data_IF_549117519537
#
_entry.id   IF_549117519537
#
_cell.length_a   1.000
_cell.length_b   1.000
_cell.length_c   1.000
_cell.angle_alpha   90.00
_cell.angle_beta   90.00
_cell.angle_gamma   90.00
#
_symmetry.space_group_name_H-M   'P 1'
#
loop_
_entity.id
_entity.type
_entity.pdbx_description
1 polymer ?
#
# COMPACT_ATOMS: atom_id res chain seq x y z
N UNK A 1 -5.09 45.59 -12.98
CA UNK A 1 -6.01 44.71 -12.08
C UNK A 1 -5.61 43.48 -12.36
N UNK A 2 -5.26 42.87 -13.83
CA UNK A 2 -5.77 41.92 -14.67
C UNK A 2 -4.31 41.25 -13.85
N UNK A 3 -2.71 41.91 -14.02
CA UNK A 3 -1.37 41.76 -14.02
C UNK A 3 -1.75 41.29 -12.47
N UNK A 4 -2.61 41.95 -11.41
CA UNK A 4 -1.74 41.51 -10.00
C UNK A 4 -2.63 39.96 -10.28
N UNK A 5 -4.43 40.21 -10.56
CA UNK A 5 -4.96 38.40 -10.46
C UNK A 5 -3.84 37.52 -10.87
N UNK A 6 -3.60 37.52 -12.00
CA UNK A 6 -2.54 36.41 -12.88
C UNK A 6 -1.09 35.87 -11.93
N UNK A 7 -0.97 37.15 -10.84
CA UNK A 7 0.51 37.11 -9.91
C UNK A 7 -0.68 36.33 -8.75
N UNK A 8 -1.79 36.49 -8.53
CA UNK A 8 -1.69 36.11 -7.33
C UNK A 8 -2.21 34.50 -7.79
N UNK A 9 -2.80 34.20 -8.67
CA UNK A 9 -3.40 32.48 -9.52
C UNK A 9 -1.89 31.96 -9.35
N UNK A 10 -1.09 32.79 -9.98
CA UNK A 10 -0.12 31.60 -10.30
C UNK A 10 0.75 31.66 -9.20
N UNK A 11 1.14 32.54 -7.76
CA UNK A 11 1.42 32.30 -6.72
C UNK A 11 0.84 31.14 -5.82
N UNK A 12 -0.78 31.18 -5.83
CA UNK A 12 -1.64 30.32 -5.27
C UNK A 12 -1.28 28.63 -5.58
N UNK A 13 -1.40 28.89 -7.32
CA UNK A 13 -0.81 27.30 -7.26
C UNK A 13 0.63 26.58 -7.19
N UNK A 14 1.85 27.77 -6.98
CA UNK A 14 3.16 27.21 -6.42
C UNK A 14 3.04 26.61 -5.45
N UNK A 15 2.32 27.19 -4.37
CA UNK A 15 1.77 26.87 -3.41
C UNK A 15 1.48 25.39 -2.88
N UNK A 16 0.28 25.25 -4.02
CA UNK A 16 -0.17 23.97 -3.68
C UNK A 16 0.52 22.73 -4.13
N UNK A 17 1.53 22.88 -5.41
CA UNK A 17 2.05 22.09 -5.87
C UNK A 17 2.95 21.41 -4.65
N UNK A 18 3.84 22.60 -3.74
CA UNK A 18 4.69 22.59 -2.77
C UNK A 18 3.92 21.54 -1.77
N UNK A 19 2.87 21.77 -1.16
CA UNK A 19 2.49 21.40 -0.35
C UNK A 19 2.25 19.65 -0.60
N UNK A 20 1.68 19.53 -2.00
CA UNK A 20 1.36 17.90 -2.39
C UNK A 20 2.71 17.60 -2.34
N UNK A 21 3.90 18.01 -2.96
CA UNK A 21 4.74 17.35 -3.06
C UNK A 21 5.21 16.91 -2.08
N UNK A 22 5.31 17.79 -0.84
CA UNK A 22 5.35 17.10 0.56
C UNK A 22 5.21 16.59 1.44
N UNK A 23 3.73 16.29 1.13
CA UNK A 23 3.09 14.86 1.10
C UNK A 23 3.97 13.31 0.75
N UNK A 24 4.05 13.39 -0.67
CA UNK A 24 4.55 12.49 -1.16
C UNK A 24 5.99 11.78 -0.85
N UNK A 25 6.85 13.48 -0.57
CA UNK A 25 8.23 12.97 0.20
C UNK A 25 8.03 12.36 1.48
N UNK A 26 7.35 12.76 2.25
CA UNK A 26 7.48 12.60 3.74
C UNK A 26 6.50 11.12 3.37
N UNK A 27 5.41 10.43 2.55
CA UNK A 27 4.59 9.28 2.07
C UNK A 27 6.36 7.93 1.85
N UNK A 28 7.39 8.53 1.08
CA UNK A 28 8.27 7.54 1.00
C UNK A 28 9.40 7.88 2.51
N UNK A 29 9.46 8.88 2.76
CA UNK A 29 10.36 8.53 4.28
C UNK A 29 9.07 7.42 5.11
N UNK A 30 7.76 7.66 5.33
CA UNK A 30 6.84 6.94 6.33
C UNK A 30 6.86 5.24 5.57
N UNK A 31 7.25 5.26 3.90
CA UNK A 31 7.36 4.01 3.24
C UNK A 31 8.49 3.50 4.62
N UNK A 32 8.95 4.27 3.75
CA UNK A 32 10.78 3.25 4.65
C UNK A 32 10.85 2.82 6.29
N UNK A 33 10.00 3.66 6.34
CA UNK A 33 9.76 3.37 8.41
C UNK A 33 9.07 2.39 8.23
N UNK A 34 7.76 2.33 7.87
CA UNK A 34 6.99 1.02 7.84
C UNK A 34 7.76 -0.29 7.52
N UNK A 35 8.54 -0.40 6.83
CA UNK A 35 9.70 -1.88 6.41
C UNK A 35 10.34 -1.96 7.27
N UNK A 36 11.11 -0.98 8.48
CA UNK A 36 12.20 -1.34 9.08
C UNK A 36 11.47 -1.28 10.02
N UNK A 37 10.30 -0.67 10.50
CA UNK A 37 9.45 -0.99 11.88
C UNK A 37 9.35 -2.44 11.93
N UNK A 38 8.50 -2.92 10.57
CA UNK A 38 8.06 -4.01 10.12
C UNK A 38 9.16 -5.54 10.30
N UNK A 39 10.03 -5.02 10.08
CA UNK A 39 11.08 -6.00 10.32
C UNK A 39 10.91 -6.36 8.84
N UNK A 40 10.63 -6.34 8.00
CA UNK A 40 10.47 -6.81 6.62
C UNK A 40 11.78 -6.04 5.83
N UNK A 41 12.30 -5.08 6.06
CA UNK A 41 14.06 -5.07 5.25
C UNK A 41 14.83 -6.23 5.77
N UNK A 42 14.72 -7.21 6.60
CA UNK A 42 15.73 -8.25 6.66
C UNK A 42 15.15 -9.24 5.72
N UNK A 43 13.80 -9.25 5.43
CA UNK A 43 13.11 -10.28 4.41
C UNK A 43 13.38 -10.06 2.84
N UNK A 44 13.43 -9.05 2.72
CA UNK A 44 14.26 -8.51 1.10
C UNK A 44 15.16 -8.95 1.00
N UNK A 45 16.19 -9.70 1.10
CA UNK A 45 17.29 -10.32 1.56
C UNK A 45 17.34 -11.85 1.29
N UNK A 46 16.30 -12.47 1.83
CA UNK A 46 15.87 -13.93 1.82
C UNK A 46 14.90 -14.18 0.82
N UNK A 47 13.69 -12.99 0.54
CA UNK A 47 12.71 -13.59 -0.20
C UNK A 47 12.70 -12.52 -1.14
N UNK A 48 13.30 -12.79 -2.64
CA UNK A 48 13.77 -11.28 -3.40
C UNK A 48 12.30 -11.12 -3.87
N UNK A 49 11.51 -11.69 -4.10
CA UNK A 49 10.27 -11.48 -4.76
C UNK A 49 9.65 -10.12 -4.17
N UNK A 50 10.16 -9.69 -2.56
CA UNK A 50 9.57 -8.74 -1.60
C UNK A 50 10.08 -7.39 -2.84
N UNK A 51 10.84 -7.97 -3.52
CA UNK A 51 11.51 -5.95 -3.99
C UNK A 51 10.82 -5.61 -4.75
N UNK A 52 9.57 -6.39 -5.76
CA UNK A 52 9.08 -5.64 -6.56
C UNK A 52 7.83 -4.98 -5.53
N UNK A 53 6.97 -5.30 -4.72
CA UNK A 53 6.09 -4.72 -4.08
C UNK A 53 7.13 -3.07 -3.26
N UNK A 54 7.73 -3.65 -2.93
CA UNK A 54 8.63 -2.38 -2.52
C UNK A 54 8.71 -1.48 -3.17
N UNK A 55 9.69 -1.54 -4.37
CA UNK A 55 9.86 -0.55 -5.41
C UNK A 55 9.21 0.26 -5.90
N UNK A 56 8.15 -1.18 -6.27
CA UNK A 56 6.76 -0.04 -7.03
C UNK A 56 5.75 0.67 -5.85
N UNK A 57 5.70 0.50 -4.77
CA UNK A 57 5.38 1.67 -4.00
C UNK A 57 5.86 2.77 -4.42
N UNK A 58 7.25 2.83 -4.02
CA UNK A 58 7.92 4.13 -4.17
C UNK A 58 7.67 4.71 -5.47
N UNK A 59 8.02 3.99 -6.65
CA UNK A 59 7.84 4.53 -8.32
C UNK A 59 6.72 5.08 -7.98
N UNK A 60 5.15 3.98 -7.72
CA UNK A 60 3.84 5.01 -7.91
C UNK A 60 3.90 6.35 -7.32
N UNK A 61 4.81 6.60 -6.28
CA UNK A 61 4.85 8.13 -5.31
C UNK A 61 5.63 8.98 -6.19
N UNK A 62 7.02 8.83 -7.07
CA UNK A 62 7.23 9.79 -7.65
C UNK A 62 7.02 9.98 -8.84
N UNK A 63 5.92 8.57 -9.35
CA UNK A 63 5.51 9.28 -11.16
C UNK A 63 4.11 10.09 -10.49
N UNK A 64 3.48 10.15 -9.31
CA UNK A 64 2.57 10.81 -8.89
C UNK A 64 2.80 12.07 -9.00
N UNK A 65 4.16 12.08 -7.65
CA UNK A 65 4.60 13.34 -7.65
C UNK A 65 5.13 14.34 -8.58
N UNK A 66 5.77 13.82 -9.74
CA UNK A 66 6.26 13.96 -11.12
C UNK A 66 5.06 14.40 -12.17
N UNK A 67 3.68 13.68 -12.24
CA UNK A 67 2.50 14.35 -12.52
C UNK A 67 2.16 15.84 -12.46
N UNK A 68 2.53 16.36 -11.14
CA UNK A 68 2.31 17.44 -10.29
C UNK A 68 3.16 18.41 -10.94
N UNK A 69 4.30 17.89 -10.61
CA UNK A 69 5.38 19.22 -11.50
C UNK A 69 5.34 19.24 -12.54
N UNK A 70 4.69 18.46 -13.36
CA UNK A 70 4.76 18.58 -15.09
C UNK A 70 3.19 19.42 -15.42
N UNK A 71 2.63 20.00 -14.10
CA UNK A 71 1.13 20.67 -14.30
C UNK A 71 0.00 19.89 -15.43
N UNK A 72 0.20 18.79 -15.52
CA UNK A 72 -0.85 17.63 -16.54
C UNK A 72 -2.33 18.01 -15.32
N UNK A 73 -3.27 18.85 -15.92
CA UNK A 73 -4.00 19.11 -15.46
C UNK A 73 -4.96 18.04 -14.60
N UNK A 74 -5.45 17.59 -13.30
CA UNK A 74 -5.63 16.72 -12.56
C UNK A 74 -7.17 17.32 -12.60
N UNK A 75 -7.90 16.89 -13.55
CA UNK A 75 -9.06 16.22 -13.80
C UNK A 75 -10.33 17.14 -13.48
N UNK A 76 -11.60 17.36 -14.27
CA UNK A 76 -12.37 17.78 -13.73
C UNK A 76 -13.83 17.59 -12.57
N UNK A 77 -14.21 18.14 -11.72
CA UNK A 77 -15.08 17.30 -10.54
C UNK A 77 -15.91 16.20 -11.11
N UNK A 78 -16.73 15.96 -11.93
CA UNK A 78 -17.01 14.75 -12.51
C UNK A 78 -16.07 13.54 -12.31
N UNK A 79 -15.07 13.91 -12.60
CA UNK A 79 -14.20 12.61 -12.86
C UNK A 79 -13.70 12.81 -11.63
N UNK A 80 -13.97 13.27 -10.80
CA UNK A 80 -13.23 13.08 -8.59
C UNK A 80 -14.45 12.51 -8.68
N UNK A 81 -15.52 12.75 -8.43
CA UNK A 81 -16.41 12.09 -7.96
C UNK A 81 -16.62 10.63 -7.96
N UNK A 82 -16.67 10.00 -9.64
CA UNK A 82 -16.15 8.82 -9.79
C UNK A 82 -14.60 8.02 -9.08
N UNK A 83 -13.57 8.92 -9.14
CA UNK A 83 -12.69 8.40 -8.59
C UNK A 83 -12.55 7.98 -7.26
N UNK A 84 -13.16 8.87 -6.54
CA UNK A 84 -14.20 8.04 -5.11
C UNK A 84 -14.64 6.79 -5.11
N UNK A 85 -16.11 6.65 -5.87
CA UNK A 85 -16.56 5.23 -5.86
C UNK A 85 -15.20 4.03 -6.78
N UNK A 86 -14.24 4.65 -7.37
CA UNK A 86 -13.41 3.86 -7.91
C UNK A 86 -12.27 3.42 -6.56
N UNK A 87 -11.81 4.44 -5.89
CA UNK A 87 -11.01 3.99 -4.84
C UNK A 87 -11.74 3.02 -3.42
N UNK A 88 -13.25 3.63 -3.45
CA UNK A 88 -13.76 2.40 -2.39
C UNK A 88 -14.05 1.25 -3.02
N UNK A 89 -14.51 0.59 -4.20
CA UNK A 89 -14.22 -0.49 -4.78
C UNK A 89 -13.19 -0.96 -4.69
N UNK A 90 -11.79 -0.29 -4.82
CA UNK A 90 -10.73 -1.48 -4.89
C UNK A 90 -10.45 -0.90 -3.77
N UNK A 91 -10.50 -0.23 -2.73
CA UNK A 91 -10.15 -1.02 -1.51
C UNK A 91 -11.28 -2.04 -0.71
N UNK A 92 -11.79 -2.13 -0.96
CA UNK A 92 -12.95 -3.30 -0.53
C UNK A 92 -12.28 -4.36 -1.64
N UNK A 93 -12.16 -4.47 -2.45
CA UNK A 93 -11.18 -5.77 -2.77
C UNK A 93 -10.40 -6.18 -2.50
N UNK A 94 -9.27 -4.90 -1.76
CA UNK A 94 -8.16 -5.46 -1.17
C UNK A 94 -8.12 -5.97 -0.09
N UNK A 95 -9.48 -5.51 1.23
CA UNK A 95 -9.67 -6.15 2.18
C UNK A 95 -10.39 -7.54 1.96
N UNK A 96 -11.22 -7.70 1.24
CA UNK A 96 -11.90 -9.13 0.88
C UNK A 96 -10.83 -10.13 0.44
N UNK A 97 -10.06 -9.63 -0.47
CA UNK A 97 -8.73 -10.36 -0.23
C UNK A 97 -8.09 -10.80 1.15
N UNK A 98 -7.43 -9.61 1.26
CA UNK A 98 -6.63 -9.42 2.64
C UNK A 98 -7.37 -11.06 3.69
N UNK A 99 -8.55 -10.70 3.62
CA UNK A 99 -9.77 -11.52 4.62
C UNK A 99 -9.51 -12.83 4.63
N UNK A 100 -9.72 -12.92 3.03
CA UNK A 100 -9.93 -14.58 2.53
C UNK A 100 -8.50 -15.33 2.90
N UNK A 101 -6.97 -14.08 2.77
CA UNK A 101 -5.91 -14.65 3.02
C UNK A 101 -5.79 -15.14 4.58
N UNK A 102 -6.44 -14.34 5.54
CA UNK A 102 -5.96 -14.78 6.67
C UNK A 102 -7.03 -16.05 7.13
N UNK A 103 -7.93 -16.38 6.27
CA UNK A 103 -8.63 -17.88 6.61
C UNK A 103 -8.09 -18.65 6.61
N UNK A 104 -7.22 -18.75 5.14
CA UNK A 104 -6.63 -19.63 4.19
C UNK A 104 -5.35 -20.12 5.44
N UNK A 105 -4.44 -19.09 6.13
CA UNK A 105 -3.29 -18.86 6.54
C UNK A 105 -3.56 -19.70 7.89
N UNK A 106 -4.71 -19.55 8.74
CA UNK A 106 -5.37 -19.72 10.12
C UNK A 106 -5.75 -21.11 9.50
N UNK A 107 -5.80 -21.90 8.58
CA UNK A 107 -6.19 -23.74 7.89
C UNK A 107 -5.19 -23.86 8.09
N UNK A 108 -4.07 -23.44 7.12
CA UNK A 108 -2.97 -23.77 7.11
C UNK A 108 -1.69 -24.08 8.51
N UNK A 109 -2.16 -23.27 8.99
CA UNK A 109 -1.43 -22.94 10.26
C UNK A 109 -1.59 -23.48 11.61
N UNK A 110 -3.39 -23.67 11.47
CA UNK A 110 -3.68 -24.32 12.00
C UNK A 110 -3.69 -26.03 12.43
N UNK A 111 -3.42 -26.11 10.72
CA UNK A 111 -3.63 -27.93 10.84
C UNK A 111 -1.93 -28.23 10.67
N UNK A 112 -0.77 -27.31 10.63
CA UNK A 112 0.85 -27.44 10.30
C UNK A 112 1.03 -27.03 12.15
N UNK A 113 2.22 -27.99 12.25
CA UNK A 113 3.12 -28.06 13.52
C UNK A 113 4.29 -26.77 13.05
N UNK A 114 4.10 -26.00 12.12
CA UNK A 114 4.95 -25.12 12.01
C UNK A 114 4.94 -23.76 13.01
N UNK A 115 5.73 -23.12 12.68
CA UNK A 115 5.75 -21.54 13.02
C UNK A 115 4.84 -20.78 12.70
N UNK A 116 4.04 -19.69 13.58
CA UNK A 116 3.10 -19.24 13.05
C UNK A 116 3.67 -17.79 12.29
N UNK A 117 3.24 -17.44 10.74
CA UNK A 117 3.56 -16.63 9.87
C UNK A 117 3.74 -14.78 10.55
N UNK A 118 4.56 -14.66 11.34
CA UNK A 118 4.76 -13.05 12.19
C UNK A 118 4.68 -12.21 11.74
N UNK A 119 5.48 -12.43 10.25
CA UNK A 119 5.93 -11.36 9.12
C UNK A 119 4.90 -10.93 8.43
N UNK A 120 3.89 -12.21 7.75
CA UNK A 120 2.66 -12.05 7.17
C UNK A 120 2.61 -11.33 7.88
N UNK A 121 1.72 -11.40 9.14
CA UNK A 121 0.28 -10.88 10.11
C UNK A 121 0.47 -9.49 10.02
N UNK A 122 2.14 -8.94 10.44
CA UNK A 122 2.53 -7.44 10.54
C UNK A 122 2.29 -6.81 8.95
N UNK A 123 2.51 -7.28 8.01
CA UNK A 123 2.27 -6.81 6.70
C UNK A 123 0.92 -6.24 6.63
N UNK A 124 -0.18 -7.65 6.71
CA UNK A 124 -1.94 -7.43 6.72
C UNK A 124 -1.89 -6.74 8.12
N UNK A 125 -1.78 -6.50 9.12
CA UNK A 125 -2.20 -5.27 10.07
C UNK A 125 -1.86 -4.34 9.65
N UNK A 126 -0.42 -4.11 9.26
CA UNK A 126 0.01 -2.81 8.60
C UNK A 126 -1.16 -1.95 7.30
N UNK A 127 -1.28 -3.49 6.82
CA UNK A 127 -2.06 -2.69 5.31
C UNK A 127 -3.44 -2.59 5.76
N UNK A 128 -4.19 -3.17 6.59
CA UNK A 128 -5.21 -2.88 7.31
C UNK A 128 -5.89 -1.74 7.98
N UNK A 129 -4.49 -1.40 8.91
CA UNK A 129 -4.23 0.24 9.01
C UNK A 129 -4.04 1.21 8.38
N UNK A 130 -3.07 1.36 6.86
CA UNK A 130 -3.41 2.12 5.68
C UNK A 130 -4.66 2.36 5.20
N UNK A 131 -5.07 1.21 4.68
CA UNK A 131 -6.58 1.03 4.29
C UNK A 131 -7.58 1.82 4.53
N UNK A 132 -7.63 1.50 6.56
CA UNK A 132 -9.03 1.61 6.95
C UNK A 132 -8.80 2.85 7.88
N UNK A 133 -7.64 2.55 8.63
CA UNK A 133 -7.20 4.43 9.68
C UNK A 133 -7.31 5.24 9.16
N UNK A 134 -6.68 5.50 7.91
CA UNK A 134 -5.97 6.39 7.44
C UNK A 134 -7.05 6.98 6.13
N UNK A 135 -8.44 6.31 5.90
CA UNK A 135 -9.33 6.55 5.26
C UNK A 135 -10.60 7.38 6.02
N UNK A 136 -10.01 6.67 7.16
CA UNK A 136 -11.45 7.56 7.81
C UNK A 136 -11.70 9.01 8.29
N UNK A 137 -10.35 9.48 7.61
CA UNK A 137 -10.69 11.20 7.99
C UNK A 137 -11.27 12.13 6.81
N UNK A 138 -12.04 11.72 5.51
CA UNK A 138 -13.14 11.70 4.75
C UNK A 138 -14.19 12.46 6.04
N UNK A 139 -14.58 11.70 6.46
CA UNK A 139 -16.12 12.03 7.36
C UNK A 139 -16.12 13.50 7.72
N UNK A 140 -14.75 13.67 8.29
CA UNK A 140 -14.39 15.90 8.87
C UNK A 140 -14.98 16.68 7.68
N UNK A 141 -14.47 16.79 6.52
CA UNK A 141 -14.57 17.66 5.85
C UNK A 141 -15.66 18.76 5.24
N UNK A 142 -15.75 19.29 5.15
CA UNK A 142 -16.76 20.48 4.68
C UNK A 142 -16.21 20.41 2.92
N UNK A 143 -17.67 20.33 2.42
CA UNK A 143 -17.19 20.06 1.14
C UNK A 143 -17.12 20.84 0.07
N UNK A 144 -17.60 22.33 0.84
CA UNK A 144 -17.20 23.81 -0.05
C UNK A 144 -16.25 24.40 -0.13
N UNK A 145 -14.90 23.64 0.08
CA UNK A 145 -13.42 24.06 -0.23
C UNK A 145 -12.57 23.13 -1.41
N UNK A 146 -12.76 23.56 -2.84
CA UNK A 146 -11.77 22.33 -3.83
C UNK A 146 -10.75 22.48 -3.20
N UNK A 147 -10.05 23.49 -2.42
CA UNK A 147 -8.44 23.53 -2.05
C UNK A 147 -8.02 22.03 -1.07
N UNK A 148 -8.76 22.19 -0.15
CA UNK A 148 -9.05 21.38 0.78
C UNK A 148 -9.04 19.67 0.48
N UNK A 149 -9.90 19.82 -0.62
CA UNK A 149 -10.47 18.51 -1.07
C UNK A 149 -9.09 17.68 -2.18
N UNK A 150 -8.73 18.57 -2.80
CA UNK A 150 -7.14 18.60 -3.30
C UNK A 150 -5.95 17.75 -3.13
N UNK A 151 -5.69 18.67 -1.52
CA UNK A 151 -4.75 18.25 -0.29
C UNK A 151 -4.72 16.58 -0.30
N UNK A 152 -6.38 16.56 0.39
CA UNK A 152 -6.86 15.26 1.24
C UNK A 152 -6.68 14.03 0.05
N UNK A 153 -6.90 13.93 -1.09
CA UNK A 153 -6.96 13.53 -1.97
C UNK A 153 -5.70 12.65 -2.34
N UNK A 154 -4.44 13.84 -2.18
CA UNK A 154 -2.85 13.52 -2.63
C UNK A 154 -2.80 12.22 -0.56
N UNK A 155 -3.26 13.25 0.10
CA UNK A 155 -2.39 12.46 1.66
C UNK A 155 -3.39 11.43 1.68
N UNK A 156 -4.44 10.94 1.20
CA UNK A 156 -4.97 9.48 0.87
C UNK A 156 -4.52 8.45 -0.04
N UNK A 157 -4.01 8.94 -0.81
CA UNK A 157 -3.57 8.12 -2.18
C UNK A 157 -2.33 7.70 -1.33
N UNK A 158 -1.53 8.59 -0.60
CA UNK A 158 -0.23 7.61 0.06
C UNK A 158 -0.28 6.73 0.80
N UNK A 159 -1.19 6.65 1.72
CA UNK A 159 -1.66 5.64 2.65
C UNK A 159 -2.02 4.06 1.34
N UNK A 160 -3.18 5.00 0.64
CA UNK A 160 -3.80 3.72 -0.13
C UNK A 160 -2.89 3.01 -1.10
N UNK A 161 -1.77 3.73 -1.21
CA UNK A 161 -0.77 3.18 -2.14
C UNK A 161 -0.08 1.79 -1.07
N UNK A 162 0.82 2.49 0.23
CA UNK A 162 1.28 1.93 0.94
C UNK A 162 0.58 0.67 1.46
N UNK A 163 -0.86 0.73 1.96
CA UNK A 163 -1.82 -0.48 2.23
C UNK A 163 -2.05 -1.56 1.01
N UNK A 164 -2.05 -1.24 0.04
CA UNK A 164 -2.36 -2.41 -1.31
C UNK A 164 -0.93 -3.20 -1.25
N UNK A 165 0.15 -2.70 -1.33
CA UNK A 165 1.50 -2.62 -1.50
C UNK A 165 2.37 -3.72 -0.58
N UNK A 166 1.45 -3.26 1.24
CA UNK A 166 1.55 -4.24 1.85
C UNK A 166 0.87 -5.65 2.12
N UNK A 167 -0.38 -5.19 1.71
CA UNK A 167 -1.15 -6.67 1.57
C UNK A 167 -0.47 -7.43 0.20
N UNK A 168 -0.18 -7.13 -1.10
CA UNK A 168 0.51 -7.81 -1.87
C UNK A 168 2.38 -8.33 -1.16
N UNK A 169 2.54 -7.77 -0.52
CA UNK A 169 4.26 -8.17 0.43
C UNK A 169 3.65 -8.85 1.40
N UNK A 170 2.61 -9.01 2.02
CA UNK A 170 1.73 -10.07 3.02
C UNK A 170 1.72 -11.43 1.78
N UNK A 171 1.23 -11.24 1.44
CA UNK A 171 0.58 -12.56 0.35
C UNK A 171 1.85 -13.19 -0.74
N UNK A 172 3.14 -12.62 -0.69
CA UNK A 172 4.40 -12.92 -1.05
C UNK A 172 5.10 -13.75 0.02
N UNK A 173 5.01 -13.29 1.19
CA UNK A 173 5.34 -13.79 2.64
C UNK A 173 5.21 -15.23 2.72
N UNK A 174 3.53 -14.95 2.43
CA UNK A 174 2.25 -16.62 2.65
C UNK A 174 2.88 -17.42 1.87
N UNK A 175 3.05 -17.14 0.97
CA UNK A 175 3.17 -17.94 -0.50
C UNK A 175 4.54 -18.36 -0.61
N UNK A 176 5.59 -17.92 0.00
CA UNK A 176 7.02 -18.62 0.39
C UNK A 176 7.46 -19.45 1.34
N UNK A 177 6.34 -19.03 2.18
CA UNK A 177 6.23 -19.89 3.25
C UNK A 177 5.01 -20.91 3.33
N UNK A 178 4.20 -21.24 2.39
CA UNK A 178 3.62 -22.52 1.58
C UNK A 178 4.45 -22.98 0.97
N UNK A 179 5.04 -22.42 0.11
CA UNK A 179 5.77 -23.37 -0.52
C UNK A 179 7.01 -23.73 0.25
N UNK A 180 7.87 -23.43 1.08
CA UNK A 180 8.58 -24.03 1.66
C UNK A 180 8.37 -25.02 2.78
N UNK A 181 7.15 -25.27 3.47
CA UNK A 181 6.56 -26.10 4.00
C UNK A 181 5.96 -27.51 3.32
N UNK A 182 5.47 -27.11 1.88
CA UNK A 182 4.89 -28.34 0.91
C UNK A 182 6.46 -28.69 0.15
N UNK A 183 7.55 -28.46 0.20
CA UNK A 183 8.73 -28.48 -0.38
C UNK A 183 9.22 -29.48 0.89
N UNK A 184 9.08 -28.91 2.62
CA UNK A 184 10.08 -30.23 3.47
C UNK A 184 9.04 -31.22 3.21
N UNK A 185 7.73 -31.25 3.61
CA UNK A 185 6.95 -32.21 3.68
C UNK A 185 7.30 -33.14 2.61
N UNK A 186 7.34 -33.00 1.37
CA UNK A 186 7.64 -33.63 -0.04
C UNK A 186 9.13 -34.30 0.27
N UNK A 187 10.21 -33.96 0.63
CA UNK A 187 11.56 -34.17 1.09
C UNK A 187 11.51 -35.56 2.36
N UNK A 188 10.33 -34.83 3.59
CA UNK A 188 10.43 -36.35 4.24
C UNK A 188 9.49 -37.46 3.90
N UNK A 189 8.88 -37.08 2.91
CA UNK A 189 7.46 -38.78 2.84
C UNK A 189 8.89 -39.09 1.36
N UNK A 190 9.56 -39.21 1.00
CA UNK A 190 11.01 -39.25 0.17
C UNK A 190 11.83 -40.09 0.65
N UNK A 191 11.82 -39.52 1.97
CA UNK A 191 13.11 -40.44 2.55
C UNK A 191 12.69 -41.48 3.73
N UNK A 192 11.29 -41.54 3.99
CA UNK A 192 10.58 -42.84 4.53
C UNK A 192 10.19 -44.01 3.56
N UNK A 193 10.31 -43.53 2.36
CA UNK A 193 9.76 -44.62 1.41
C UNK A 193 11.23 -45.14 1.30
N UNK A 194 12.61 -44.55 1.24
CA UNK A 194 13.58 -45.27 0.68
C UNK A 194 14.32 -45.92 2.06
N UNK A 195 13.95 -45.72 3.16
CA UNK A 195 14.22 -46.52 4.68
C UNK A 195 13.36 -48.16 4.73
N UNK A 196 12.03 -48.04 3.79
CA UNK A 196 11.21 -48.75 4.35
C UNK A 196 11.67 -50.06 2.66
N UNK A 197 12.26 -50.32 1.69
CA UNK A 197 12.79 -50.83 0.66
C UNK A 197 14.66 -51.13 1.42
#
# INVERSE_FOLDING_TARGET
>A
MEDEANSYEQKVGKMENINICAIYMIGILAWISLWICSGAMKSLKVIKTLWVPFCLCILFMLANGLIIVCNLSVGEVELEESLFNFLENRSQLALEVSASLLVVATIIYGVSSEKYPALFIRLETLSFVCLIGFMAPVMWIPVNQPYWLMILRHAQTVPYLMGIFLCVSGIMVLLNDISEIAENASFSNRKDRDKTR
#
